data_IF_728609214816
#
_entry.id   IF_728609214816
#
_cell.length_a   1.000
_cell.length_b   1.000
_cell.length_c   1.000
_cell.angle_alpha   90.00
_cell.angle_beta   90.00
_cell.angle_gamma   90.00
#
_symmetry.space_group_name_H-M   'P 1'
#
loop_
_entity.id
_entity.type
_entity.pdbx_description
1 polymer ?
#
# COMPACT_ATOMS: atom_id res chain seq x y z
N UNK A 1 -4.38 2.97 10.67
CA UNK A 1 -3.49 2.10 9.28
C UNK A 1 -4.05 3.52 8.18
N UNK A 2 -4.87 3.72 8.19
CA UNK A 2 -5.17 4.52 6.85
C UNK A 2 -4.31 5.85 6.97
N UNK A 3 -3.81 6.56 7.83
CA UNK A 3 -3.55 7.65 8.13
C UNK A 3 -2.05 7.47 7.73
N UNK A 4 -1.30 6.08 8.43
CA UNK A 4 -0.08 5.98 7.83
C UNK A 4 0.10 5.71 6.15
N UNK A 5 -1.01 4.90 5.47
CA UNK A 5 -1.30 4.49 4.40
C UNK A 5 -1.37 5.89 3.73
N UNK A 6 -1.83 6.94 3.87
CA UNK A 6 -1.92 8.30 3.45
C UNK A 6 -1.12 9.40 3.15
N UNK A 7 -0.41 9.00 4.13
CA UNK A 7 1.28 9.33 4.87
C UNK A 7 2.14 9.19 3.29
N UNK A 8 1.89 8.23 2.96
CA UNK A 8 3.35 7.38 2.14
C UNK A 8 3.54 8.17 0.68
N UNK A 9 2.55 8.95 -0.09
CA UNK A 9 3.07 10.29 -0.61
C UNK A 9 4.15 10.94 -0.19
N UNK A 10 3.11 11.86 0.46
CA UNK A 10 3.67 12.95 1.18
C UNK A 10 5.19 12.40 1.99
N UNK A 11 5.37 11.27 2.90
CA UNK A 11 7.17 11.07 3.28
C UNK A 11 7.86 10.47 2.16
N UNK A 12 7.34 9.91 1.01
CA UNK A 12 7.94 9.47 0.14
C UNK A 12 9.01 10.87 -0.27
N UNK A 13 8.12 12.14 -0.37
CA UNK A 13 8.32 12.96 -1.33
C UNK A 13 9.25 14.04 -0.13
N UNK A 14 9.22 13.87 1.00
CA UNK A 14 9.69 14.67 2.17
C UNK A 14 11.24 14.38 2.18
N UNK A 15 11.19 12.67 2.22
CA UNK A 15 12.63 12.17 2.31
C UNK A 15 13.65 12.59 1.22
N UNK A 16 13.18 12.32 0.19
CA UNK A 16 13.73 12.53 -1.12
C UNK A 16 13.97 13.97 -1.85
N UNK A 17 14.69 14.22 -2.63
CA UNK A 17 14.88 15.37 -3.15
C UNK A 17 14.90 15.44 -4.45
N UNK A 18 14.54 16.71 -4.75
CA UNK A 18 14.42 16.18 -7.05
C UNK A 18 13.77 15.05 -7.63
N UNK A 19 12.20 15.24 -6.53
CA UNK A 19 11.70 13.19 -6.99
C UNK A 19 10.34 14.25 -8.06
N UNK A 20 10.23 13.20 -9.16
CA UNK A 20 9.13 13.84 -10.61
C UNK A 20 7.69 13.28 -9.49
N UNK A 21 7.01 14.55 -9.75
CA UNK A 21 5.88 14.50 -9.21
C UNK A 21 4.64 12.69 -9.31
N UNK A 22 5.12 12.27 -10.35
CA UNK A 22 4.59 10.95 -10.56
C UNK A 22 5.00 9.79 -10.29
N UNK A 23 6.38 10.22 -9.62
CA UNK A 23 7.11 8.55 -8.61
C UNK A 23 6.78 8.82 -7.02
N UNK A 24 6.48 7.89 -6.88
CA UNK A 24 6.50 7.50 -5.49
C UNK A 24 5.08 6.64 -5.59
N UNK A 25 4.36 7.09 -4.26
CA UNK A 25 2.64 6.34 -4.11
C UNK A 25 1.55 6.89 -4.44
N UNK A 26 0.53 6.28 -4.89
CA UNK A 26 -0.54 6.21 -4.86
C UNK A 26 -1.85 5.33 -4.27
N UNK A 27 -2.64 6.36 -3.29
CA UNK A 27 -3.58 4.59 -2.60
C UNK A 27 -5.23 5.46 -3.25
N UNK A 28 -5.36 4.46 -3.23
CA UNK A 28 -7.08 3.86 -3.43
C UNK A 28 -8.36 3.69 -1.88
N UNK A 29 -8.63 4.11 -1.89
CA UNK A 29 -10.10 3.61 -0.61
C UNK A 29 -10.80 3.21 -1.18
N UNK A 30 -10.68 2.05 -1.27
CA UNK A 30 -11.83 0.32 -1.99
C UNK A 30 -13.16 0.75 -0.46
N UNK A 31 -12.98 0.00 0.77
CA UNK A 31 -13.55 -0.17 1.90
C UNK A 31 -13.01 0.29 3.18
N UNK A 32 -13.43 1.09 4.11
CA UNK A 32 -12.64 1.54 5.32
C UNK A 32 -11.35 0.72 6.06
N UNK A 33 -11.61 -0.81 5.34
CA UNK A 33 -10.34 -1.30 5.36
C UNK A 33 -10.04 -2.22 4.61
N UNK A 34 -9.71 -1.98 3.23
CA UNK A 34 -9.35 -2.14 2.03
C UNK A 34 -8.64 -1.03 0.94
N UNK A 35 -7.94 -1.27 0.98
CA UNK A 35 -7.16 -0.28 0.35
C UNK A 35 -6.36 -0.78 -1.37
N UNK A 36 -6.08 0.07 -2.18
CA UNK A 36 -4.86 -0.27 -3.36
C UNK A 36 -3.86 0.49 -2.99
N UNK A 37 -2.41 0.01 -3.08
CA UNK A 37 -1.58 1.23 -2.97
C UNK A 37 -1.04 1.03 -4.35
N UNK A 38 -0.55 2.12 -4.68
CA UNK A 38 0.34 1.84 -6.53
C UNK A 38 1.33 2.43 -6.29
N UNK A 39 2.22 1.80 -6.72
CA UNK A 39 3.64 2.34 -6.42
C UNK A 39 4.28 2.57 -8.35
N UNK A 40 4.79 4.11 -8.26
CA UNK A 40 5.80 3.94 -9.04
C UNK A 40 6.70 4.62 -9.14
N UNK A 41 7.66 4.01 -7.86
CA UNK A 41 9.19 4.31 -7.64
C UNK A 41 10.09 3.44 -8.20
N UNK A 42 11.69 3.59 -8.17
CA UNK A 42 12.29 2.58 -8.46
C UNK A 42 12.62 1.44 -7.50
N UNK A 43 12.52 1.75 -6.33
CA UNK A 43 12.21 0.40 -5.33
C UNK A 43 11.43 -0.91 -6.02
N UNK A 44 11.77 -1.86 -5.54
CA UNK A 44 11.84 -3.51 -5.63
C UNK A 44 10.56 -3.57 -5.05
N UNK A 45 9.47 -4.40 -5.80
CA UNK A 45 8.36 -4.42 -5.12
C UNK A 45 8.17 -5.64 -4.04
N UNK A 46 9.30 -6.22 -3.98
CA UNK A 46 9.89 -6.84 -2.80
C UNK A 46 9.91 -6.34 -1.67
N UNK A 47 10.48 -4.69 -1.81
CA UNK A 47 10.78 -4.38 -0.59
C UNK A 47 9.72 -3.71 -0.47
N UNK A 48 8.85 -2.94 -1.17
CA UNK A 48 7.10 -2.48 -1.08
C UNK A 48 6.44 -3.65 -0.32
N UNK A 49 6.25 -4.55 -0.56
CA UNK A 49 5.82 -5.67 -0.19
C UNK A 49 5.95 -6.01 1.40
N UNK A 50 7.04 -5.82 1.84
CA UNK A 50 7.81 -6.24 2.98
C UNK A 50 7.45 -5.19 4.31
N UNK A 51 7.77 -3.30 3.27
CA UNK A 51 7.38 -2.59 4.21
C UNK A 51 5.58 -2.28 4.38
N UNK A 52 4.72 -2.70 3.67
CA UNK A 52 3.17 -2.57 3.38
C UNK A 52 3.26 -3.50 4.61
N UNK A 53 3.41 -4.91 4.42
CA UNK A 53 3.44 -5.94 5.55
C UNK A 53 3.74 -5.56 6.96
N UNK A 54 4.73 -4.97 7.11
CA UNK A 54 5.47 -4.63 8.37
C UNK A 54 4.48 -2.99 9.10
N UNK A 55 3.63 -2.50 8.28
CA UNK A 55 2.81 -1.42 8.56
C UNK A 55 1.84 -1.85 9.52
N UNK A 56 1.19 -3.18 8.28
CA UNK A 56 -0.26 -3.47 8.97
C UNK A 56 0.14 -4.57 10.03
N UNK A 57 1.29 -5.63 10.34
CA UNK A 57 1.99 -6.67 11.68
C UNK A 57 1.77 -5.26 12.84
N UNK A 58 2.15 -4.03 12.38
CA UNK A 58 2.72 -3.22 13.75
C UNK A 58 1.39 -2.39 13.88
N UNK A 59 0.67 -2.34 13.09
CA UNK A 59 -0.86 -1.38 13.54
C UNK A 59 -2.38 -1.85 13.30
N UNK A 60 -2.49 -3.53 13.45
CA UNK A 60 -2.90 -3.94 13.36
C UNK A 60 -3.58 -4.11 15.14
N UNK A 61 -4.90 -4.24 15.14
CA UNK A 61 -5.37 -4.64 16.62
C UNK A 61 -4.92 -5.95 16.33
N UNK A 62 -4.89 -6.24 17.94
CA UNK A 62 -4.72 -7.99 18.51
C UNK A 62 -5.35 -8.97 17.54
N UNK A 63 -6.61 -8.74 17.61
CA UNK A 63 -7.72 -9.78 16.95
C UNK A 63 -8.22 -9.02 15.26
N UNK A 64 -7.17 -8.25 14.97
CA UNK A 64 -7.24 -8.24 13.19
C UNK A 64 -6.59 -9.26 13.02
N UNK A 65 -7.03 -9.74 11.39
CA UNK A 65 -5.86 -10.24 10.22
C UNK A 65 -5.64 -9.43 9.47
N UNK A 66 -4.92 -9.09 8.44
CA UNK A 66 -4.75 -8.61 7.80
C UNK A 66 -3.78 -9.23 6.09
N UNK A 67 -4.68 -8.94 5.10
CA UNK A 67 -3.50 -9.68 3.90
C UNK A 67 -2.54 -8.33 2.85
N UNK A 68 -2.04 -8.98 2.64
CA UNK A 68 -1.21 -7.95 1.70
C UNK A 68 -0.31 -8.72 0.40
N UNK A 69 -1.51 -8.07 -0.51
CA UNK A 69 -0.87 -9.24 -1.89
C UNK A 69 -0.74 -7.99 -2.96
N UNK A 70 0.21 -8.42 -4.16
CA UNK A 70 0.39 -8.07 -5.18
C UNK A 70 -0.39 -8.35 -6.41
N UNK A 71 -1.09 -7.25 -6.94
CA UNK A 71 -1.93 -7.37 -8.13
C UNK A 71 -1.40 -7.69 -9.44
N UNK A 72 -1.46 -8.43 -9.56
CA UNK A 72 -1.30 -9.47 -11.06
C UNK A 72 -1.95 -9.64 -11.63
N UNK A 73 -3.01 -9.39 -12.79
CA UNK A 73 -2.37 -7.80 -13.51
C UNK A 73 -2.52 -6.50 -12.51
N UNK A 74 -1.48 -6.02 -12.65
CA UNK A 74 -1.75 -4.85 -12.32
C UNK A 74 -2.80 -3.54 -13.12
N UNK A 75 -3.99 -3.19 -12.11
CA UNK A 75 -5.08 -2.50 -12.62
C UNK A 75 -4.75 -1.33 -13.30
N UNK A 76 -3.38 -0.83 -13.07
CA UNK A 76 -3.31 0.56 -13.69
C UNK A 76 -2.06 0.67 -14.46
N UNK A 77 -1.55 -0.23 -14.88
CA UNK A 77 0.22 0.04 -15.87
C UNK A 77 -0.01 1.28 -16.33
N UNK A 78 -0.70 2.31 -17.04
CA UNK A 78 -0.45 3.15 -17.45
C UNK A 78 0.25 4.15 -16.60
N UNK A 79 -0.51 4.01 -15.43
CA UNK A 79 0.46 5.37 -14.27
C UNK A 79 0.81 4.85 -13.15
N UNK A 80 1.29 3.83 -13.32
CA UNK A 80 1.99 3.07 -12.47
C UNK A 80 2.88 1.33 -12.29
N UNK A 81 3.71 1.20 -12.01
CA UNK A 81 4.04 0.04 -11.93
C UNK A 81 4.24 -1.10 -11.62
N UNK A 82 3.35 -1.13 -10.32
CA UNK A 82 2.77 -2.33 -9.82
C UNK A 82 1.60 -2.00 -8.74
N UNK A 83 1.06 -2.87 -8.52
CA UNK A 83 -0.41 -2.14 -7.55
C UNK A 83 -0.69 -3.46 -6.27
N UNK A 84 -1.21 -2.82 -5.11
CA UNK A 84 -0.80 -4.27 -3.71
C UNK A 84 -2.06 -3.56 -3.27
N UNK A 85 -3.13 -4.88 -2.93
CA UNK A 85 -4.03 -5.03 -2.85
C UNK A 85 -3.83 -4.65 -0.84
N UNK A 86 -4.48 -4.22 0.13
CA UNK A 86 -3.82 -4.66 1.47
C UNK A 86 -5.53 -4.39 2.16
N UNK A 87 -5.75 -5.24 2.77
CA UNK A 87 -7.02 -5.54 3.52
C UNK A 87 -6.68 -5.88 4.81
N UNK A 88 -7.57 -5.69 6.27
CA UNK A 88 -7.53 -5.68 7.31
C UNK A 88 -9.13 -5.67 8.18
N UNK A 89 -9.44 -6.96 8.94
CA UNK A 89 -10.56 -7.03 9.90
C UNK A 89 -10.28 -8.08 10.57
N UNK A 90 -11.52 -8.67 11.03
CA UNK A 90 -11.60 -9.73 12.52
C UNK A 90 -11.86 -10.77 11.84
N UNK A 91 -12.51 -11.15 10.44
CA UNK A 91 -12.79 -12.60 9.63
C UNK A 91 -11.93 -12.61 8.30
N UNK A 92 -12.22 -13.89 8.40
CA UNK A 92 -11.38 -14.24 7.27
C UNK A 92 -11.76 -13.71 5.60
N UNK A 93 -13.22 -13.54 6.08
CA UNK A 93 -14.00 -12.80 5.21
C UNK A 93 -14.24 -11.46 4.48
N UNK A 94 -13.53 -10.80 5.59
CA UNK A 94 -12.81 -9.26 5.76
C UNK A 94 -11.93 -9.48 4.87
N UNK A 95 -10.73 -10.40 4.43
CA UNK A 95 -9.96 -9.87 4.20
C UNK A 95 -9.03 -11.37 2.89
N UNK A 96 -10.14 -11.68 2.61
CA UNK A 96 -10.54 -12.31 1.57
C UNK A 96 -10.00 -12.14 -0.09
#
# INVERSE_FOLDING_TARGET
IPDVLNMLKPMYHMNIRNVPEEEGYSVEKVTDNHYIVYHNSPNVDAGLYGFLWGIFARFKQPHEMFVVRQLDPNPKPEICRSAFEVKWGTSKEDVR
#
